data_IF_063317689933
#
_entry.id   IF_063317689933
#
_cell.length_a   1.000
_cell.length_b   1.000
_cell.length_c   1.000
_cell.angle_alpha   90.00
_cell.angle_beta   90.00
_cell.angle_gamma   90.00
#
_symmetry.space_group_name_H-M   'P 1'
#
loop_
_entity.id
_entity.type
_entity.pdbx_description
1 polymer ?
#
# COMPACT_ATOMS: atom_id res chain seq x y z
N UNK A 1 -2.54 6.66 19.41
CA UNK A 1 -2.81 7.12 18.13
C UNK A 1 -1.86 7.65 17.31
N UNK A 2 -0.74 7.62 16.85
CA UNK A 2 -0.01 8.34 16.08
C UNK A 2 -0.57 9.14 15.16
N UNK A 3 -0.53 11.35 14.74
CA UNK A 3 -1.49 11.29 14.09
C UNK A 3 -0.61 11.11 12.54
N UNK A 4 -1.38 11.27 11.37
CA UNK A 4 -0.71 11.04 9.88
C UNK A 4 0.31 12.77 9.80
N UNK A 5 1.57 12.36 9.27
CA UNK A 5 2.27 13.24 9.05
C UNK A 5 1.82 14.09 7.67
N UNK A 6 0.87 13.55 7.25
CA UNK A 6 0.26 14.15 6.14
C UNK A 6 -0.98 14.67 6.13
N UNK A 7 -1.52 14.25 7.52
CA UNK A 7 -2.97 14.41 7.49
C UNK A 7 -3.97 12.97 7.09
N UNK A 8 -3.90 12.41 6.29
CA UNK A 8 -4.61 11.59 5.97
C UNK A 8 -3.57 10.03 5.38
N UNK A 9 -4.43 9.35 5.55
CA UNK A 9 -4.03 7.32 5.80
C UNK A 9 -5.11 6.94 4.74
N UNK A 10 -4.29 5.98 3.60
CA UNK A 10 -4.95 4.81 3.01
C UNK A 10 -4.53 3.85 3.65
N UNK A 11 -5.72 3.06 3.89
CA UNK A 11 -5.59 1.42 3.99
C UNK A 11 -5.50 0.81 3.13
N UNK A 12 -4.92 -0.01 2.60
CA UNK A 12 -5.08 -0.74 1.12
C UNK A 12 -5.61 -2.16 1.86
N UNK A 13 -6.38 -2.76 2.15
CA UNK A 13 -6.50 -4.49 2.10
C UNK A 13 -6.49 -5.16 0.83
N UNK A 14 -4.98 -5.88 0.65
CA UNK A 14 -4.77 -6.57 -0.38
C UNK A 14 -4.96 -8.17 -0.36
N UNK A 15 -4.74 -8.91 -1.22
CA UNK A 15 -4.89 -10.37 -1.56
C UNK A 15 -4.05 -10.29 -2.39
N UNK A 16 -3.02 -11.60 -1.79
CA UNK A 16 -1.74 -11.93 -2.19
C UNK A 16 -2.07 -13.66 -2.94
N UNK A 17 -1.70 -13.77 -3.62
CA UNK A 17 -1.66 -15.94 -4.15
C UNK A 17 0.16 -15.63 -5.31
N UNK A 18 0.89 -16.61 -3.96
CA UNK A 18 2.10 -16.63 -4.77
C UNK A 18 1.98 -17.96 -6.08
N UNK A 19 3.08 -17.66 -6.74
CA UNK A 19 3.31 -18.45 -7.77
C UNK A 19 3.79 -19.93 -6.91
N UNK A 20 4.00 -21.27 -7.45
CA UNK A 20 4.94 -22.09 -7.35
C UNK A 20 6.17 -22.20 -7.15
N UNK A 21 6.69 -20.96 -7.98
CA UNK A 21 8.11 -20.83 -7.85
C UNK A 21 8.49 -19.20 -7.83
N UNK A 22 7.53 -18.43 -6.56
CA UNK A 22 7.93 -17.62 -5.73
C UNK A 22 9.13 -17.87 -4.93
N UNK A 23 9.36 -17.48 -4.39
CA UNK A 23 10.72 -16.70 -3.42
C UNK A 23 10.49 -15.14 -2.73
N UNK A 24 10.75 -15.41 -1.80
CA UNK A 24 10.80 -13.91 -0.69
C UNK A 24 11.79 -12.91 -0.78
N UNK A 25 13.21 -13.61 -1.13
CA UNK A 25 14.40 -13.11 -1.03
C UNK A 25 14.09 -12.53 -2.39
N UNK A 26 13.20 -12.64 -3.74
CA UNK A 26 13.97 -12.05 -5.15
C UNK A 26 12.41 -10.99 -5.35
N UNK A 27 11.29 -11.54 -4.90
CA UNK A 27 10.39 -11.07 -5.30
C UNK A 27 9.64 -10.07 -4.30
N UNK A 28 10.17 -9.47 -3.29
CA UNK A 28 9.77 -9.28 -2.16
C UNK A 28 8.07 -8.99 -1.49
N UNK A 29 7.60 -8.71 -0.55
CA UNK A 29 6.13 -8.62 0.34
C UNK A 29 6.00 -7.37 0.43
N UNK A 30 4.38 -7.17 -0.50
CA UNK A 30 3.88 -6.07 -0.58
C UNK A 30 4.34 -4.95 0.41
N UNK A 31 4.88 -3.89 -0.16
CA UNK A 31 5.11 -2.78 1.41
C UNK A 31 5.10 -1.22 0.91
N UNK A 32 4.41 -0.12 1.77
CA UNK A 32 4.19 1.03 1.35
C UNK A 32 5.35 1.51 0.39
N UNK A 33 6.70 1.07 0.85
CA UNK A 33 7.23 2.53 -0.52
C UNK A 33 7.00 1.59 -1.85
N UNK A 34 6.42 0.82 -2.06
CA UNK A 34 5.99 0.19 -3.29
C UNK A 34 4.90 1.21 -4.27
N UNK A 35 4.30 1.88 -3.49
CA UNK A 35 3.16 2.97 -3.62
C UNK A 35 3.48 3.87 -3.62
N UNK A 36 2.71 5.07 -4.54
CA UNK A 36 2.57 6.64 -4.78
C UNK A 36 1.58 7.25 -4.12
N UNK A 37 1.01 8.40 -4.11
CA UNK A 37 -0.17 9.13 -4.27
C UNK A 37 0.26 10.04 -5.65
N UNK A 38 -1.12 10.72 -6.59
CA UNK A 38 -0.81 11.09 -7.11
C UNK A 38 -2.31 12.21 -7.10
N UNK A 39 -1.55 13.40 -6.27
CA UNK A 39 -3.03 14.38 -5.62
C UNK A 39 -3.85 15.09 -7.11
N UNK A 40 -5.14 15.77 -6.71
CA UNK A 40 -5.63 16.51 -8.34
C UNK A 40 -4.95 17.55 -8.63
N UNK A 41 -3.62 18.09 -8.43
CA UNK A 41 -3.03 18.52 -8.78
C UNK A 41 -1.89 18.40 -9.78
N UNK A 42 -2.06 16.80 -9.58
CA UNK A 42 -1.23 16.07 -10.43
C UNK A 42 0.40 15.99 -9.80
N UNK A 43 0.68 16.19 -8.58
CA UNK A 43 1.55 16.39 -8.03
C UNK A 43 1.71 14.95 -7.29
N UNK A 44 3.09 14.20 -7.23
CA UNK A 44 3.09 12.99 -6.77
C UNK A 44 3.99 12.67 -5.76
N UNK A 45 3.66 11.87 -4.62
CA UNK A 45 3.92 11.65 -3.44
C UNK A 45 4.13 10.66 -3.32
N UNK A 46 5.43 10.39 -2.69
CA UNK A 46 6.10 8.79 -2.69
C UNK A 46 5.37 9.05 -1.01
N UNK A 47 5.54 7.34 -0.80
CA UNK A 47 4.67 6.73 0.70
C UNK A 47 6.13 7.02 1.50
N UNK A 48 6.15 8.18 2.86
CA UNK A 48 7.23 8.83 3.79
C UNK A 48 7.96 7.08 4.36
N UNK A 49 8.92 7.42 4.24
CA UNK A 49 10.01 7.02 4.85
C UNK A 49 9.46 5.70 6.20
N UNK A 50 8.52 6.47 7.04
CA UNK A 50 8.27 5.57 7.99
C UNK A 50 6.44 5.86 8.04
N UNK A 51 5.77 4.81 7.02
CA UNK A 51 4.39 4.55 7.34
C UNK A 51 4.18 3.82 8.81
N UNK A 52 3.82 4.35 9.87
CA UNK A 52 3.39 4.13 11.03
C UNK A 52 2.50 2.34 11.12
N UNK A 53 2.81 1.45 12.05
CA UNK A 53 2.60 0.72 12.39
C UNK A 53 0.88 0.75 13.41
N UNK A 54 0.16 1.40 12.18
CA UNK A 54 -1.08 1.39 12.94
C UNK A 54 -2.16 0.03 12.81
N UNK A 55 -1.93 -0.99 11.73
CA UNK A 55 -2.52 -2.50 11.75
C UNK A 55 -1.70 -3.20 12.07
N UNK A 56 -0.67 -3.52 12.50
CA UNK A 56 0.42 -4.74 12.49
C UNK A 56 -0.50 -6.16 12.94
N UNK A 57 -1.77 -6.14 12.78
CA UNK A 57 -2.93 -7.28 13.31
C UNK A 57 -3.00 -7.67 12.10
N UNK A 58 -3.28 -7.02 11.24
CA UNK A 58 -2.96 -7.26 9.35
C UNK A 58 -1.89 -7.32 8.71
N UNK A 59 -0.74 -7.20 8.92
CA UNK A 59 0.53 -6.87 8.34
C UNK A 59 0.73 -8.16 7.35
N UNK A 60 1.59 -8.28 6.64
CA UNK A 60 1.95 -8.85 5.51
C UNK A 60 2.99 -10.17 6.70
N UNK A 61 3.05 -11.15 6.61
CA UNK A 61 4.68 -11.97 6.98
C UNK A 61 5.63 -11.33 6.67
N UNK A 62 6.66 -11.55 7.15
CA UNK A 62 7.97 -11.15 6.49
C UNK A 62 8.29 -11.82 5.97
N UNK A 63 7.63 -13.35 5.16
CA UNK A 63 8.10 -14.72 4.35
C UNK A 63 6.83 -14.84 4.04
N UNK A 64 6.76 -14.60 2.51
CA UNK A 64 5.82 -15.60 1.85
C UNK A 64 6.28 -16.73 1.47
N UNK A 65 5.09 -17.75 1.54
CA UNK A 65 5.96 -19.19 0.71
C UNK A 65 4.99 -19.66 -0.63
N UNK A 66 5.66 -20.68 -1.18
CA UNK A 66 5.27 -20.25 -2.79
C UNK A 66 3.65 -21.44 -2.45
N UNK A 67 3.27 -20.98 -3.47
CA UNK A 67 1.52 -21.88 -3.83
C UNK A 67 0.86 -21.75 -2.62
N UNK A 68 0.79 -20.27 -2.52
CA UNK A 68 0.10 -19.50 -0.47
C UNK A 68 -0.76 -18.72 -0.93
N UNK A 69 -1.81 -18.29 -0.16
CA UNK A 69 -2.75 -17.07 -0.57
C UNK A 69 -2.57 -16.59 1.17
N UNK A 70 -2.83 -15.35 1.08
CA UNK A 70 -2.26 -13.97 1.94
C UNK A 70 -3.43 -13.27 1.81
N UNK A 71 -4.12 -12.52 2.76
CA UNK A 71 -4.74 -11.16 3.17
C UNK A 71 -3.66 -10.54 4.46
N UNK A 72 -3.52 -9.04 3.70
CA UNK A 72 -2.88 -7.75 4.76
C UNK A 72 -2.88 -6.39 4.39
N UNK A 73 -2.77 -5.67 4.83
CA UNK A 73 -3.02 -4.29 4.95
C UNK A 73 -1.16 -3.56 4.74
N UNK A 74 -1.41 -2.59 3.67
CA UNK A 74 -0.70 -1.57 3.79
C UNK A 74 -1.04 -0.55 3.93
N UNK A 75 -0.60 0.38 4.74
CA UNK A 75 -0.68 1.74 5.04
C UNK A 75 0.18 2.91 4.33
N UNK A 76 -1.01 3.36 3.73
CA UNK A 76 -0.07 4.98 3.15
C UNK A 76 -0.49 6.10 3.25
N UNK A 77 0.48 7.06 3.60
CA UNK A 77 -0.12 8.14 3.77
C UNK A 77 0.24 8.94 2.56
N UNK A 78 -0.86 10.24 2.94
CA UNK A 78 -1.17 11.38 1.46
C UNK A 78 -1.92 12.72 2.21
N UNK A 79 -1.17 13.76 1.64
CA UNK A 79 -1.93 15.27 1.80
C UNK A 79 -3.54 14.92 1.20
N UNK A 80 -3.61 14.06 0.79
CA UNK A 80 -4.89 14.34 -0.39
C UNK A 80 -6.40 13.51 0.51
N UNK A 81 -7.11 13.75 0.24
CA UNK A 81 -8.21 12.72 0.23
C UNK A 81 -9.13 12.30 -0.71
N UNK A 82 -8.60 13.01 -2.25
CA UNK A 82 -9.10 12.08 -3.52
C UNK A 82 -7.90 11.92 -4.15
N UNK A 83 -7.56 10.99 -5.29
CA UNK A 83 -6.49 11.06 -6.18
C UNK A 83 -6.10 9.73 -6.90
N UNK A 84 -4.93 9.43 -7.18
CA UNK A 84 -4.51 8.40 -7.47
C UNK A 84 -3.73 7.35 -6.74
N UNK A 85 -3.88 6.33 -6.26
CA UNK A 85 -3.01 5.53 -5.72
C UNK A 85 -1.90 4.69 -7.20
N UNK A 86 -1.10 4.63 -6.86
CA UNK A 86 -0.36 3.95 -8.21
C UNK A 86 0.78 3.13 -7.26
N UNK A 87 0.91 2.19 -7.69
CA UNK A 87 1.79 0.69 -7.38
C UNK A 87 3.08 0.49 -8.47
N UNK A 88 4.09 0.52 -7.98
CA UNK A 88 5.41 0.61 -8.67
C UNK A 88 5.33 1.27 -9.69
N UNK A 89 4.65 2.25 -10.43
CA UNK A 89 4.52 2.88 -11.68
C UNK A 89 4.11 2.33 -13.03
N UNK A 90 3.47 1.28 -12.55
CA UNK A 90 2.75 0.13 -13.24
C UNK A 90 1.12 0.24 -13.58
N UNK A 91 0.64 0.59 -12.83
CA UNK A 91 -1.11 0.71 -12.03
C UNK A 91 -1.31 1.77 -11.24
N UNK A 92 -2.47 2.49 -11.76
CA UNK A 92 -3.15 2.93 -10.38
C UNK A 92 -4.69 3.08 -10.62
N UNK A 93 -5.24 3.80 -10.09
CA UNK A 93 -6.26 3.21 -9.17
C UNK A 93 -6.89 5.16 -8.30
N UNK A 94 -8.24 4.93 -8.75
CA UNK A 94 -8.30 6.51 -8.07
C UNK A 94 -8.55 6.16 -6.97
N UNK A 95 -8.58 7.19 -6.03
CA UNK A 95 -9.18 7.03 -4.53
C UNK A 95 -10.13 8.16 -3.88
N UNK A 96 -10.95 7.79 -3.51
CA UNK A 96 -11.77 8.90 -2.51
C UNK A 96 -13.21 9.65 -3.54
N UNK A 97 -13.23 8.76 -4.35
CA UNK A 97 -14.87 8.41 -5.38
C UNK A 97 -15.55 8.01 -4.34
N UNK A 98 -16.49 8.26 -3.66
CA UNK A 98 -17.83 7.87 -2.96
C UNK A 98 -18.72 7.80 -4.10
N UNK A 99 -19.16 6.78 -4.62
CA UNK A 99 -20.61 6.37 -4.91
C UNK A 99 -21.28 6.05 -3.71
N UNK A 100 -21.83 6.65 -3.45
CA UNK A 100 -23.32 7.05 -2.52
C UNK A 100 -24.38 5.59 -2.78
#
# INVERSE_FOLDING_TARGET
MNTPDRGHRLVLSLRVETSPSYDSMSEGIPQYFEWSTIGPDGVSEASPTSSLDCHSADAFPHEMRPSAKYRGEVTVETANRKGQLVFADFAAWDYGSTTA
#
